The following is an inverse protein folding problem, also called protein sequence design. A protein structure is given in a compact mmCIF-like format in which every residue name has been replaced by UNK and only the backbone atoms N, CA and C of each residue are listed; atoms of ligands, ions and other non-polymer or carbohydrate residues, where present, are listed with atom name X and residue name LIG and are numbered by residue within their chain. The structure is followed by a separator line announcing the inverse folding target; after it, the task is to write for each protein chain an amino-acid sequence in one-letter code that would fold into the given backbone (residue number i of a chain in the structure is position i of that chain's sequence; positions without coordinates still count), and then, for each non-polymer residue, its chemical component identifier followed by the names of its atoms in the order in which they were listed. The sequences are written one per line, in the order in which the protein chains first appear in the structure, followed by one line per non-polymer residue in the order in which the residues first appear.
data_IF_791492434648
#
_entry.id   IF_791492434648
#
_cell.length_a   1.000
_cell.length_b   1.000
_cell.length_c   1.000
_cell.angle_alpha   90.00
_cell.angle_beta   90.00
_cell.angle_gamma   90.00
#
_symmetry.space_group_name_H-M   'P 1'
#
loop_
_entity.id
_entity.type
_entity.pdbx_description
1 polymer ?
#
# COMPACT_ATOMS: atom_id res chain seq x y z
N UNK A 1 41.76 5.60 9.98
CA UNK A 1 41.71 4.54 9.76
C UNK A 1 40.53 4.53 11.10
N UNK A 2 39.29 3.74 10.70
CA UNK A 2 37.72 3.06 11.46
C UNK A 2 36.64 2.88 9.86
N UNK A 3 36.53 1.93 10.13
CA UNK A 3 36.09 1.20 9.30
C UNK A 3 34.60 0.72 9.43
N UNK A 4 33.29 1.40 8.62
CA UNK A 4 32.21 1.46 8.88
C UNK A 4 31.70 0.03 9.04
N UNK A 5 30.98 -0.56 9.86
CA UNK A 5 30.39 -2.11 9.74
C UNK A 5 28.93 -1.77 8.73
N UNK A 6 29.29 -3.28 7.49
CA UNK A 6 28.47 -3.29 6.25
C UNK A 6 26.73 -3.55 6.90
N UNK A 7 25.75 -3.47 6.52
CA UNK A 7 24.53 -3.92 6.72
C UNK A 7 24.43 -5.11 6.78
N UNK A 8 23.30 -5.54 7.57
CA UNK A 8 23.19 -6.97 7.74
C UNK A 8 22.11 -7.24 6.81
N UNK A 9 21.77 -7.88 5.36
CA UNK A 9 20.74 -8.45 4.66
C UNK A 9 20.15 -9.57 5.42
N UNK A 10 18.46 -9.11 6.26
CA UNK A 10 18.09 -10.03 6.55
C UNK A 10 17.00 -10.56 5.16
N UNK A 11 17.62 -12.06 4.29
CA UNK A 11 16.73 -13.02 3.47
C UNK A 11 15.72 -13.23 4.26
N UNK A 12 14.18 -12.54 3.39
CA UNK A 12 12.95 -13.26 3.90
C UNK A 12 12.60 -14.88 3.53
N UNK A 13 12.84 -15.81 3.81
CA UNK A 13 12.45 -17.59 3.84
C UNK A 13 11.24 -17.29 3.00
N UNK A 14 11.04 -17.85 1.78
CA UNK A 14 10.03 -18.45 1.15
C UNK A 14 9.02 -19.64 1.89
N UNK A 15 7.67 -19.69 1.84
CA UNK A 15 7.02 -20.64 2.04
C UNK A 15 7.04 -21.69 1.41
N UNK A 16 7.79 -23.53 1.88
CA UNK A 16 8.01 -24.45 1.27
C UNK A 16 6.72 -24.80 1.00
N UNK A 17 6.61 -25.18 -0.12
CA UNK A 17 5.46 -25.80 -0.89
C UNK A 17 5.65 -26.72 -2.41
N UNK A 18 5.64 -27.58 -2.40
CA UNK A 18 5.52 -28.34 -3.87
C UNK A 18 6.78 -27.62 -5.20
N UNK A 19 7.73 -28.81 -4.85
CA UNK A 19 8.49 -29.21 -6.01
C UNK A 19 7.92 -29.82 -7.03
N UNK A 20 7.67 -29.64 -8.49
CA UNK A 20 7.97 -30.37 -9.40
C UNK A 20 9.41 -30.97 -10.31
N UNK A 21 8.89 -32.44 -10.69
CA UNK A 21 10.76 -33.51 -10.58
C UNK A 21 11.25 -32.79 -11.85
N UNK A 22 12.89 -33.39 -11.55
CA UNK A 22 13.78 -33.43 -12.40
C UNK A 22 13.29 -33.78 -14.16
N UNK A 23 14.12 -33.31 -15.09
CA UNK A 23 14.22 -33.49 -16.25
C UNK A 23 15.19 -33.54 -17.13
N UNK A 24 16.17 -34.31 -17.49
CA UNK A 24 16.90 -34.42 -18.34
C UNK A 24 17.09 -33.27 -19.62
N UNK A 25 18.36 -32.98 -20.24
CA UNK A 25 18.50 -33.43 -21.47
C UNK A 25 19.30 -31.86 -21.59
N UNK A 26 20.68 -31.97 -21.82
CA UNK A 26 21.79 -32.00 -23.21
C UNK A 26 21.13 -31.71 -24.20
N UNK A 27 21.62 -30.84 -24.72
CA UNK A 27 22.08 -30.71 -25.79
C UNK A 27 23.10 -29.62 -26.64
N UNK A 28 24.25 -30.18 -26.78
CA UNK A 28 24.83 -29.35 -27.57
C UNK A 28 25.41 -29.02 -29.20
N UNK A 29 25.00 -28.66 -29.83
CA UNK A 29 24.52 -28.45 -31.27
C UNK A 29 25.70 -27.46 -32.26
N UNK A 30 26.25 -27.24 -33.19
CA UNK A 30 26.66 -28.47 -34.04
C UNK A 30 27.74 -27.46 -34.80
N UNK A 31 28.68 -27.91 -34.98
CA UNK A 31 29.92 -26.63 -35.76
C UNK A 31 29.40 -27.36 -37.45
N UNK A 32 28.78 -26.15 -37.77
CA UNK A 32 28.08 -26.35 -39.16
C UNK A 32 29.56 -25.21 -39.87
N UNK A 33 30.75 -26.38 -40.39
CA UNK A 33 31.49 -25.72 -41.54
C UNK A 33 30.73 -25.50 -42.88
N UNK A 34 30.31 -23.85 -42.99
CA UNK A 34 30.36 -23.45 -43.88
C UNK A 34 30.82 -22.97 -45.11
N UNK A 35 31.31 -23.78 -46.33
CA UNK A 35 32.49 -23.17 -47.03
C UNK A 35 31.70 -22.23 -48.00
N UNK A 36 32.89 -21.10 -47.99
CA UNK A 36 32.23 -19.84 -48.54
C UNK A 36 32.04 -19.91 -50.12
N UNK A 37 30.80 -19.34 -50.40
CA UNK A 37 30.78 -18.94 -51.84
C UNK A 37 31.66 -18.77 -53.36
N UNK A 38 31.35 -18.58 -54.03
CA UNK A 38 32.38 -18.17 -55.50
C UNK A 38 31.97 -16.62 -55.33
N UNK A 39 32.96 -15.80 -55.63
CA UNK A 39 33.03 -14.69 -55.93
C UNK A 39 32.17 -13.91 -56.93
N UNK A 40 30.94 -13.20 -56.29
CA UNK A 40 29.97 -12.77 -56.95
C UNK A 40 30.26 -11.62 -58.30
N UNK A 41 30.10 -11.57 -59.66
CA UNK A 41 31.12 -10.44 -60.52
C UNK A 41 30.96 -9.11 -59.80
N UNK A 42 31.53 -8.10 -59.53
CA UNK A 42 31.41 -6.74 -59.23
C UNK A 42 30.65 -5.82 -59.74
N UNK A 43 29.25 -5.71 -59.81
CA UNK A 43 28.44 -4.71 -60.32
C UNK A 43 29.32 -3.55 -60.81
N UNK A 44 29.62 -2.83 -62.15
CA UNK A 44 29.71 -1.69 -62.41
C UNK A 44 29.14 -0.45 -61.51
N UNK A 45 29.78 0.64 -61.05
CA UNK A 45 29.45 0.90 -60.53
C UNK A 45 28.16 2.14 -60.79
N UNK A 46 26.95 1.85 -60.73
CA UNK A 46 25.25 2.65 -61.00
C UNK A 46 26.11 4.26 -60.26
N UNK A 47 25.60 5.37 -61.29
CA UNK A 47 25.89 6.99 -60.94
C UNK A 47 25.49 7.22 -59.88
N UNK A 48 26.11 8.04 -58.66
CA UNK A 48 25.40 8.14 -57.52
C UNK A 48 23.82 8.63 -57.40
N UNK A 49 22.75 8.19 -57.22
CA UNK A 49 21.47 8.91 -57.09
C UNK A 49 21.25 10.50 -56.63
N UNK A 50 20.74 11.49 -57.21
CA UNK A 50 20.55 11.86 -56.80
C UNK A 50 20.04 12.64 -55.11
N UNK A 51 21.04 13.93 -54.13
CA UNK A 51 20.72 13.42 -53.18
C UNK A 51 18.85 13.56 -52.50
N UNK A 52 18.66 12.60 -51.96
CA UNK A 52 17.56 12.49 -51.33
C UNK A 52 16.97 13.48 -50.64
N UNK A 53 15.81 14.29 -50.65
CA UNK A 53 15.18 15.47 -49.89
C UNK A 53 15.43 14.86 -48.28
N UNK A 54 16.67 15.51 -47.49
CA UNK A 54 16.55 15.76 -46.61
C UNK A 54 15.33 16.21 -45.48
N UNK A 55 14.20 15.20 -45.28
CA UNK A 55 13.06 15.79 -44.10
C UNK A 55 13.99 16.19 -43.54
N UNK A 56 13.76 17.31 -43.18
CA UNK A 56 13.40 18.30 -41.64
C UNK A 56 13.28 17.07 -40.56
N UNK A 57 14.14 17.20 -39.63
CA UNK A 57 13.47 16.16 -38.52
C UNK A 57 12.01 16.46 -37.70
N UNK A 58 11.31 15.69 -37.74
CA UNK A 58 9.93 15.35 -37.16
C UNK A 58 10.70 15.73 -35.71
N UNK A 59 9.91 17.20 -35.10
CA UNK A 59 9.63 17.65 -33.65
C UNK A 59 9.35 16.43 -32.78
N UNK A 60 9.85 16.58 -31.66
CA UNK A 60 9.66 15.18 -30.87
C UNK A 60 8.89 15.73 -29.89
N UNK A 61 7.96 14.95 -29.61
CA UNK A 61 6.64 15.45 -29.07
C UNK A 61 6.90 15.82 -27.83
N UNK A 62 6.48 16.84 -27.53
CA UNK A 62 7.16 17.48 -26.38
C UNK A 62 6.76 16.82 -24.90
N UNK A 63 7.89 16.82 -24.10
CA UNK A 63 7.82 15.33 -22.37
C UNK A 63 6.52 15.96 -22.02
N UNK A 64 5.88 14.70 -21.11
CA UNK A 64 5.29 15.15 -20.08
C UNK A 64 5.77 15.70 -19.15
N UNK A 65 4.42 16.79 -18.63
CA UNK A 65 4.79 17.22 -17.57
C UNK A 65 4.63 16.10 -15.90
N UNK A 66 5.69 15.95 -15.87
CA UNK A 66 5.77 14.45 -14.85
C UNK A 66 5.00 14.99 -13.26
N UNK A 67 5.31 16.45 -13.08
CA UNK A 67 4.90 16.66 -12.01
C UNK A 67 3.27 16.49 -12.27
N UNK A 68 2.48 16.73 -12.85
CA UNK A 68 1.25 17.07 -13.07
C UNK A 68 0.70 15.35 -13.33
N UNK A 69 1.59 14.89 -13.57
CA UNK A 69 1.24 13.45 -14.44
C UNK A 69 1.54 12.32 -12.84
N UNK A 70 2.45 12.35 -12.03
CA UNK A 70 2.16 11.75 -10.89
C UNK A 70 1.62 12.30 -9.92
N UNK A 71 0.98 13.57 -9.94
CA UNK A 71 -0.03 13.68 -8.99
C UNK A 71 -0.98 13.28 -8.77
N UNK A 72 -1.76 13.02 -10.21
CA UNK A 72 -3.02 12.37 -11.06
C UNK A 72 -2.75 10.78 -10.44
N UNK A 73 -1.56 10.35 -10.57
CA UNK A 73 -1.32 8.71 -10.23
C UNK A 73 -0.92 8.30 -9.07
N UNK A 74 -0.61 9.21 -8.19
CA UNK A 74 -0.22 9.10 -6.41
C UNK A 74 -1.48 9.50 -5.95
N UNK A 75 -2.07 10.41 -6.08
CA UNK A 75 -3.51 11.03 -5.05
C UNK A 75 -4.16 10.26 -4.64
N UNK A 76 -5.29 9.84 -6.07
CA UNK A 76 -6.23 8.61 -5.65
C UNK A 76 -6.17 7.12 -4.98
N UNK A 77 -4.89 6.59 -5.21
CA UNK A 77 -4.76 5.36 -4.49
C UNK A 77 -4.46 5.81 -2.80
N UNK A 78 -3.82 7.05 -2.70
CA UNK A 78 -3.37 7.76 -1.47
C UNK A 78 -4.43 7.64 -0.20
N UNK A 79 -5.32 8.46 -0.71
CA UNK A 79 -6.10 8.87 -0.44
C UNK A 79 -7.13 7.70 0.12
N UNK A 80 -7.79 7.02 -1.20
CA UNK A 80 -8.36 5.54 -1.02
C UNK A 80 -7.83 4.96 0.29
N UNK A 81 -6.73 4.83 0.22
CA UNK A 81 -5.78 4.00 1.56
C UNK A 81 -6.15 4.68 2.97
N UNK A 82 -5.80 6.16 3.11
CA UNK A 82 -6.29 7.05 4.04
C UNK A 82 -7.86 6.80 4.85
N UNK A 83 -8.80 6.32 3.86
CA UNK A 83 -10.16 6.63 3.97
C UNK A 83 -10.56 5.08 4.17
N UNK A 84 -9.96 4.17 3.47
CA UNK A 84 -10.17 2.74 4.53
C UNK A 84 -9.45 2.79 5.85
N UNK A 85 -8.25 3.00 6.13
CA UNK A 85 -7.79 3.54 6.93
C UNK A 85 -8.76 3.76 8.45
N UNK A 86 -9.06 5.15 8.35
CA UNK A 86 -9.99 6.15 8.84
C UNK A 86 -11.40 4.85 9.28
N UNK A 87 -11.64 4.08 8.12
CA UNK A 87 -12.72 3.46 8.61
C UNK A 87 -12.50 1.99 9.62
N UNK A 88 -11.09 1.51 9.27
CA UNK A 88 -10.29 0.36 10.46
C UNK A 88 -10.48 1.57 12.01
N UNK A 89 -10.15 2.74 11.58
CA UNK A 89 -9.91 3.13 13.59
C UNK A 89 -11.50 3.32 14.07
N UNK A 90 -12.51 3.56 13.49
CA UNK A 90 -13.82 3.26 13.86
C UNK A 90 -14.35 2.15 14.52
N UNK A 91 -13.74 1.00 13.38
CA UNK A 91 -14.33 -0.54 13.86
C UNK A 91 -13.58 -0.80 15.01
N UNK A 92 -12.30 -0.20 15.61
CA UNK A 92 -11.76 -1.21 16.45
C UNK A 92 -12.11 0.46 17.46
N UNK A 93 -12.25 1.39 17.22
CA UNK A 93 -12.71 2.02 18.38
C UNK A 93 -14.03 1.79 19.12
N UNK A 94 -14.97 1.41 18.20
CA UNK A 94 -16.67 0.52 18.59
C UNK A 94 -15.98 -0.60 19.57
N UNK A 95 -15.03 -1.30 18.93
CA UNK A 95 -15.14 -2.82 19.43
C UNK A 95 -14.43 -2.55 20.82
N UNK A 96 -13.55 -1.55 21.60
CA UNK A 96 -13.02 -1.47 22.26
C UNK A 96 -13.91 -1.19 23.68
N UNK A 97 -15.13 -0.02 22.60
CA UNK A 97 -15.98 0.31 23.37
C UNK A 97 -16.86 -0.61 23.74
N UNK A 98 -17.52 -1.72 23.00
CA UNK A 98 -18.20 -2.91 23.56
C UNK A 98 -17.75 -3.83 24.45
N UNK A 99 -16.12 -3.22 24.23
CA UNK A 99 -15.84 -4.56 25.46
C UNK A 99 -15.88 -3.72 26.92
N UNK A 100 -15.40 -2.74 26.76
CA UNK A 100 -15.19 -1.65 28.09
C UNK A 100 -17.15 -2.01 28.67
N UNK A 101 -17.84 -2.16 27.91
CA UNK A 101 -19.42 -2.14 28.22
C UNK A 101 -20.21 -3.24 28.60
N UNK A 102 -19.55 -4.37 27.67
CA UNK A 102 -19.23 -5.33 28.78
C UNK A 102 -18.50 -6.21 29.97
N UNK A 103 -17.78 -5.88 30.08
CA UNK A 103 -16.94 -6.17 31.36
C UNK A 103 -17.80 -5.11 32.44
N UNK A 104 -18.24 -3.82 32.03
CA UNK A 104 -18.54 -2.77 32.86
C UNK A 104 -20.38 -3.93 33.19
N UNK A 105 -21.08 -3.83 32.43
CA UNK A 105 -22.14 -4.56 32.94
C UNK A 105 -21.95 -6.03 33.33
N UNK A 106 -20.95 -6.90 33.39
CA UNK A 106 -20.83 -8.21 34.07
C UNK A 106 -19.89 -7.33 35.45
N UNK A 107 -19.35 -6.22 35.90
CA UNK A 107 -18.81 -5.97 37.21
C UNK A 107 -19.47 -5.26 37.86
N UNK A 108 -19.88 -4.51 37.27
CA UNK A 108 -20.94 -2.87 37.96
C UNK A 108 -22.17 -3.74 38.36
N UNK A 109 -23.01 -3.99 37.23
CA UNK A 109 -24.24 -4.95 37.75
C UNK A 109 -24.05 -6.16 38.36
N UNK A 110 -23.14 -6.74 38.77
CA UNK A 110 -23.53 -7.61 39.62
C UNK A 110 -22.67 -7.46 41.43
N UNK A 111 -22.15 -5.97 41.54
CA UNK A 111 -22.21 -5.33 42.90
C UNK A 111 -23.33 -4.52 42.90
N UNK A 112 -24.78 -4.38 42.02
CA UNK A 112 -25.67 -3.50 42.27
C UNK A 112 -26.80 -4.16 43.80
N UNK A 113 -27.22 -3.31 43.90
CA UNK A 113 -28.20 -4.10 44.98
C UNK A 113 -29.27 -4.42 44.37
N UNK A 114 -29.57 -3.97 43.53
CA UNK A 114 -30.63 -5.08 41.80
C UNK A 114 -29.72 -4.83 41.45
N UNK A 115 -29.47 -6.26 40.55
CA UNK A 115 -28.92 -6.81 39.39
C UNK A 115 -29.42 -6.35 37.77
N UNK A 116 -30.68 -6.92 38.41
CA UNK A 116 -32.04 -6.79 37.24
C UNK A 116 -32.10 -5.32 36.91
N UNK A 117 -32.58 -4.35 37.68
CA UNK A 117 -32.50 -2.88 36.92
C UNK A 117 -31.42 -2.44 36.48
N UNK A 118 -29.99 -3.42 36.41
CA UNK A 118 -28.52 -2.80 35.35
C UNK A 118 -28.76 -3.73 34.34
N UNK A 119 -29.28 -4.91 34.16
CA UNK A 119 -29.22 -5.67 32.83
C UNK A 119 -30.98 -4.87 32.03
N UNK A 120 -31.63 -4.23 32.35
CA UNK A 120 -33.03 -3.69 31.72
C UNK A 120 -32.68 -1.91 31.78
N UNK A 121 -31.39 -1.81 31.70
CA UNK A 121 -31.71 -0.04 31.96
C UNK A 121 -31.19 -0.19 30.37
N UNK A 122 -31.97 0.34 29.43
CA UNK A 122 -31.21 0.51 28.35
C UNK A 122 -30.00 1.29 28.01
N UNK A 123 -29.35 1.53 28.37
CA UNK A 123 -27.46 1.56 28.61
C UNK A 123 -27.30 1.39 27.92
N UNK A 124 -27.22 2.01 26.89
CA UNK A 124 -26.47 2.25 24.99
C UNK A 124 -25.07 2.53 25.30
N UNK A 125 -24.14 2.90 24.38
CA UNK A 125 -23.11 3.75 24.10
C UNK A 125 -23.29 5.17 23.90
N UNK A 126 -24.62 5.67 23.51
CA UNK A 126 -24.80 6.82 23.04
C UNK A 126 -26.35 7.52 24.34
N UNK A 127 -26.67 6.37 25.34
CA UNK A 127 -27.08 6.67 26.27
C UNK A 127 -27.09 6.10 27.97
N UNK A 128 -26.15 6.73 28.20
CA UNK A 128 -25.50 6.16 29.86
C UNK A 128 -26.16 7.63 30.31
N UNK A 129 -26.74 7.94 30.02
CA UNK A 129 -28.05 8.36 31.55
C UNK A 129 -29.30 7.76 31.59
N UNK A 130 -29.43 6.64 30.54
CA UNK A 130 -30.98 5.96 31.33
C UNK A 130 -30.52 4.56 32.24
N UNK A 131 -29.76 5.07 32.66
CA UNK A 131 -29.12 3.62 33.63
C UNK A 131 -29.62 4.36 35.30
N UNK A 132 -30.30 4.29 35.66
CA UNK A 132 -31.02 4.19 36.89
C UNK A 132 -30.13 4.19 37.77
N UNK A 133 -29.08 3.93 38.12
CA UNK A 133 -28.12 3.11 38.81
C UNK A 133 -26.53 4.27 38.69
N UNK A 134 -26.22 5.41 39.13
CA UNK A 134 -24.93 5.93 39.51
C UNK A 134 -24.17 5.79 38.83
N UNK A 135 -23.72 4.16 39.95
CA UNK A 135 -22.52 3.32 39.17
C UNK A 135 -22.41 2.94 37.85
N UNK A 136 -23.42 2.90 37.41
CA UNK A 136 -23.22 2.45 35.63
C UNK A 136 -23.51 3.55 34.89
N UNK A 137 -23.83 4.68 35.39
CA UNK A 137 -23.14 5.87 34.72
C UNK A 137 -21.78 6.62 34.52
N UNK A 138 -21.68 6.52 35.46
CA UNK A 138 -20.01 6.41 35.73
C UNK A 138 -19.19 5.61 35.12
N UNK A 139 -19.72 4.35 34.79
CA UNK A 139 -18.61 3.07 34.59
C UNK A 139 -19.37 3.60 32.68
N UNK A 140 -20.53 3.44 31.99
CA UNK A 140 -20.61 3.92 30.92
C UNK A 140 -19.80 5.12 30.21
N UNK A 141 -20.24 5.68 31.56
CA UNK A 141 -19.41 7.62 30.79
C UNK A 141 -17.82 7.52 30.91
N UNK A 142 -17.00 6.85 30.91
CA UNK A 142 -15.66 5.62 31.06
C UNK A 142 -15.90 5.34 29.63
N UNK A 143 -16.74 4.53 29.80
CA UNK A 143 -16.20 3.46 28.49
C UNK A 143 -16.54 4.29 26.92
N UNK A 144 -17.71 5.00 27.27
CA UNK A 144 -17.78 6.22 25.98
C UNK A 144 -16.82 7.51 25.63
N UNK A 145 -15.57 7.62 26.84
CA UNK A 145 -14.85 8.29 26.52
C UNK A 145 -13.55 7.41 25.89
N UNK A 146 -13.28 6.37 26.77
CA UNK A 146 -12.22 5.66 26.14
C UNK A 146 -12.14 5.68 24.42
N UNK A 147 -13.12 5.28 23.78
CA UNK A 147 -12.34 5.12 22.35
C UNK A 147 -11.68 6.32 21.37
N UNK A 148 -12.22 7.31 21.98
CA UNK A 148 -12.08 8.38 21.60
C UNK A 148 -10.48 9.15 21.49
N UNK A 149 -10.32 8.21 22.60
CA UNK A 149 -8.17 8.23 22.07
C UNK A 149 -7.82 7.85 21.56
N UNK A 150 -7.89 6.37 21.49
CA UNK A 150 -7.99 5.07 20.57
C UNK A 150 -7.94 5.73 19.39
N UNK A 151 -9.01 6.32 18.63
CA UNK A 151 -9.96 6.77 17.78
C UNK A 151 -8.71 8.26 17.02
N UNK A 152 -9.09 9.25 18.27
CA UNK A 152 -7.81 10.08 17.74
C UNK A 152 -6.61 10.02 17.08
N UNK A 153 -5.79 8.68 17.92
CA UNK A 153 -4.60 8.57 17.69
C UNK A 153 -4.20 7.73 15.93
N UNK A 154 -5.57 7.21 15.86
CA UNK A 154 -5.45 6.23 14.50
C UNK A 154 -5.67 7.17 13.86
N UNK A 155 -6.76 8.42 13.68
CA UNK A 155 -7.29 9.06 12.55
C UNK A 155 -5.63 9.80 12.89
N UNK A 156 -5.23 10.26 13.59
CA UNK A 156 -3.50 11.01 13.37
C UNK A 156 -2.69 10.37 12.46
N UNK A 157 -2.33 8.81 12.98
CA UNK A 157 -1.75 8.23 11.98
C UNK A 157 -2.28 8.25 10.25
N UNK A 158 -3.31 8.15 10.32
CA UNK A 158 -3.54 7.84 9.18
C UNK A 158 -3.39 9.13 8.07
N UNK A 159 -3.50 10.31 8.82
CA UNK A 159 -3.01 11.85 8.48
C UNK A 159 -1.99 12.00 8.00
N UNK A 160 -0.73 11.39 8.73
CA UNK A 160 0.59 11.68 8.72
C UNK A 160 0.84 10.40 7.43
N UNK A 161 -0.17 9.51 7.44
CA UNK A 161 0.59 8.25 6.41
C UNK A 161 0.24 8.89 4.77
N UNK A 162 -1.05 10.00 4.91
CA UNK A 162 -1.04 10.01 3.49
C UNK A 162 0.00 11.22 3.09
N UNK A 163 0.78 11.87 3.81
CA UNK A 163 1.88 12.60 3.28
C UNK A 163 3.02 11.70 2.81
N UNK A 164 2.84 10.59 3.52
CA UNK A 164 4.29 9.75 3.31
C UNK A 164 3.81 8.61 1.93
N UNK A 165 2.54 8.13 1.80
CA UNK A 165 2.16 7.61 0.68
C UNK A 165 2.48 8.66 -0.99
N UNK A 166 2.05 9.47 -0.71
CA UNK A 166 2.10 10.86 -1.78
C UNK A 166 3.85 10.79 -1.69
N UNK A 167 4.63 11.14 -1.06
CA UNK A 167 6.35 11.12 -1.33
C UNK A 167 6.91 10.02 -1.90
N UNK A 168 6.29 8.37 -1.15
CA UNK A 168 6.88 7.72 -1.90
C UNK A 168 6.64 7.24 -3.78
N UNK A 169 5.51 7.58 -3.65
CA UNK A 169 4.43 7.09 -4.79
C UNK A 169 5.29 7.79 -5.85
N UNK A 170 5.00 9.92 -5.88
CA UNK A 170 5.84 10.50 -6.56
C UNK A 170 7.16 10.20 -6.36
N UNK A 171 8.07 10.00 -5.82
CA UNK A 171 9.33 9.47 -6.14
C UNK A 171 9.85 8.34 -6.45
N UNK A 172 8.67 7.48 -6.92
CA UNK A 172 9.00 6.37 -7.64
C UNK A 172 8.14 6.18 -9.19
N UNK A 173 7.07 7.64 -8.84
CA UNK A 173 6.18 7.92 -10.76
C UNK A 173 7.71 8.87 -11.51
N UNK A 174 7.93 9.66 -10.61
CA UNK A 174 9.33 10.65 -11.13
C UNK A 174 10.43 9.43 -11.83
N UNK A 175 10.79 8.52 -11.24
CA UNK A 175 11.88 7.82 -11.84
C UNK A 175 11.53 7.06 -13.35
N UNK A 176 10.21 6.85 -13.19
CA UNK A 176 9.54 6.02 -14.29
C UNK A 176 9.13 6.48 -15.22
N UNK A 177 8.69 7.76 -15.40
CA UNK A 177 7.88 9.30 -15.99
C UNK A 177 8.88 9.52 -17.47
N UNK A 178 9.98 9.73 -17.13
CA UNK A 178 11.57 9.52 -18.41
C UNK A 178 11.25 8.36 -19.32
N UNK A 179 10.97 7.09 -18.77
CA UNK A 179 11.06 5.96 -19.24
C UNK A 179 9.81 5.72 -20.49
N UNK A 180 8.52 5.89 -20.44
CA UNK A 180 7.06 5.99 -21.29
C UNK A 180 6.73 7.18 -21.55
N UNK A 181 7.97 8.22 -22.32
CA UNK A 181 7.52 9.23 -23.12
C UNK A 181 8.84 8.80 -24.07
#
# INVERSE_FOLDING_TARGET
MERQPGAVHHCRDPPQGHQPPEGRGHECDDDTDQQPPPPTPTPTPSPPPPPTPTTAPTSAPPLPDCSSYCNNQCYPPCQANQTAGFAQCWVQANATAYMCYDECSNNTCNQSPDPTACFNSLCSFNNCRACGNPYTSSCCTGCAQAPSSQYNSCVHYWDLFLGYCIMDCYANCQKNCHTQG
#
